data_IF_941695097395
#
_entry.id   IF_941695097395
#
_cell.length_a   1.000
_cell.length_b   1.000
_cell.length_c   1.000
_cell.angle_alpha   90.00
_cell.angle_beta   90.00
_cell.angle_gamma   90.00
#
_symmetry.space_group_name_H-M   'P 1'
#
loop_
_entity.id
_entity.type
_entity.pdbx_description
1 polymer ?
#
# COMPACT_ATOMS: atom_id res chain seq x y z
N UNK A 1 -13.18 17.11 23.98
CA UNK A 1 -12.96 15.60 23.85
C UNK A 1 -12.13 15.58 22.34
N UNK A 2 -11.28 15.40 22.21
CA UNK A 2 -10.74 14.90 20.42
C UNK A 2 -10.86 13.21 20.59
N UNK A 3 -10.91 13.34 18.82
CA UNK A 3 -11.40 11.89 18.48
C UNK A 3 -9.82 11.36 18.91
N UNK A 4 -9.97 10.13 19.45
CA UNK A 4 -8.76 9.28 19.57
C UNK A 4 -8.16 8.32 17.78
N UNK A 5 -7.09 9.39 17.24
CA UNK A 5 -6.81 8.44 16.35
C UNK A 5 -5.53 7.68 16.29
N UNK A 6 -4.97 7.54 17.89
CA UNK A 6 -3.84 6.28 17.84
C UNK A 6 -5.28 5.48 18.60
N UNK A 7 -4.98 4.18 18.33
CA UNK A 7 -5.46 3.18 19.34
C UNK A 7 -4.71 3.10 20.82
N UNK A 8 -4.68 3.90 21.83
CA UNK A 8 -4.27 3.57 22.98
C UNK A 8 -6.00 3.40 24.06
N UNK A 9 -6.09 2.45 24.96
CA UNK A 9 -7.25 2.20 25.36
C UNK A 9 -7.05 2.93 26.77
N UNK A 10 -8.03 3.77 27.53
CA UNK A 10 -8.05 4.67 28.47
C UNK A 10 -9.07 3.88 29.51
N UNK A 11 -8.36 3.66 30.62
CA UNK A 11 -9.12 3.03 31.51
C UNK A 11 -10.29 4.13 32.52
N UNK A 12 -11.70 3.93 32.54
CA UNK A 12 -12.29 4.74 33.08
C UNK A 12 -12.22 5.45 34.53
N UNK A 13 -11.27 4.82 35.38
CA UNK A 13 -11.80 5.27 37.12
C UNK A 13 -10.65 6.21 37.66
N UNK A 14 -9.57 6.98 36.43
CA UNK A 14 -9.00 7.80 37.19
C UNK A 14 -9.37 9.07 37.48
N UNK A 15 -9.20 9.91 38.78
CA UNK A 15 -10.22 10.47 39.58
C UNK A 15 -9.94 11.85 39.15
N UNK A 16 -8.43 12.06 38.32
CA UNK A 16 -8.08 13.63 38.19
C UNK A 16 -9.04 14.37 36.99
N UNK A 17 -10.23 14.16 36.69
CA UNK A 17 -10.81 14.84 35.98
C UNK A 17 -11.40 16.27 36.30
N UNK A 18 -10.97 17.72 35.56
CA UNK A 18 -11.84 18.56 35.94
C UNK A 18 -13.11 18.45 35.48
N UNK A 19 -13.94 18.88 36.55
CA UNK A 19 -15.86 18.81 36.19
C UNK A 19 -16.01 20.29 36.24
N UNK A 20 -16.54 20.88 35.41
CA UNK A 20 -17.25 22.00 34.41
C UNK A 20 -16.33 22.96 33.59
N UNK A 21 -16.79 22.79 32.41
CA UNK A 21 -17.67 23.60 31.60
C UNK A 21 -18.46 22.73 30.72
N UNK A 22 -19.65 22.26 31.09
CA UNK A 22 -20.97 21.70 29.96
C UNK A 22 -22.01 23.15 30.67
N UNK A 23 -22.13 23.58 29.43
CA UNK A 23 -23.11 24.39 28.49
C UNK A 23 -22.55 25.53 27.81
N UNK A 24 -23.00 25.61 26.60
CA UNK A 24 -23.45 26.24 25.66
C UNK A 24 -23.69 25.47 24.55
N UNK A 25 -24.63 25.25 24.03
CA UNK A 25 -25.26 24.67 22.38
C UNK A 25 -25.38 25.86 21.69
N UNK A 26 -24.91 25.68 20.36
CA UNK A 26 -25.17 26.00 18.99
C UNK A 26 -24.41 24.79 18.45
N UNK A 27 -25.92 24.43 17.48
CA UNK A 27 -27.22 25.06 16.61
C UNK A 27 -26.75 26.15 15.82
N UNK A 28 -26.03 26.35 15.15
CA UNK A 28 -26.34 27.42 13.95
C UNK A 28 -26.77 27.03 12.62
N UNK A 29 -28.34 27.46 12.99
CA UNK A 29 -29.27 27.48 12.12
C UNK A 29 -29.22 28.85 11.20
N UNK A 30 -28.28 28.98 10.09
CA UNK A 30 -27.83 30.31 9.59
C UNK A 30 -29.18 30.22 8.41
N UNK A 31 -30.33 30.42 8.61
CA UNK A 31 -31.48 30.47 7.74
C UNK A 31 -31.33 32.13 7.29
N UNK A 32 -30.74 32.62 5.87
CA UNK A 32 -31.00 33.67 5.35
C UNK A 32 -32.44 33.65 4.20
N UNK A 33 -33.11 34.35 4.40
CA UNK A 33 -34.46 34.33 3.45
C UNK A 33 -35.08 35.83 3.63
N UNK A 34 -34.69 36.70 2.64
CA UNK A 34 -35.24 37.75 2.59
C UNK A 34 -36.84 37.42 1.67
N UNK A 35 -37.98 37.46 2.22
CA UNK A 35 -39.51 37.59 1.42
C UNK A 35 -39.65 38.79 1.61
N UNK A 36 -39.43 39.59 0.19
CA UNK A 36 -40.39 40.22 -0.30
C UNK A 36 -40.45 40.28 -1.74
N UNK A 37 -41.37 39.29 -2.68
CA UNK A 37 -42.59 40.09 -3.39
C UNK A 37 -42.99 39.14 -3.89
N UNK A 38 -44.46 39.94 -3.91
CA UNK A 38 -45.60 39.65 -4.22
C UNK A 38 -45.91 39.51 -5.55
N UNK A 39 -46.73 38.36 -6.62
CA UNK A 39 -47.03 38.03 -7.49
C UNK A 39 -47.33 36.31 -8.07
N UNK A 40 -48.92 36.46 -7.73
CA UNK A 40 -49.92 35.49 -8.71
C UNK A 40 -49.21 35.43 -10.08
N UNK A 41 -48.89 34.13 -10.12
CA UNK A 41 -48.65 33.83 -11.80
C UNK A 41 -49.51 32.49 -11.65
N UNK A 42 -50.63 32.74 -12.44
CA UNK A 42 -51.28 31.19 -13.24
C UNK A 42 -50.43 30.49 -13.35
N UNK A 43 -50.41 28.92 -13.54
CA UNK A 43 -49.81 27.09 -13.72
C UNK A 43 -49.80 27.59 -15.22
N UNK A 44 -48.59 28.11 -15.83
CA UNK A 44 -48.45 28.21 -17.47
C UNK A 44 -48.42 26.95 -17.78
N UNK A 45 -49.24 25.77 -18.69
CA UNK A 45 -48.84 24.99 -19.16
C UNK A 45 -47.99 24.34 -20.42
N UNK A 46 -47.19 24.97 -19.94
CA UNK A 46 -45.87 24.72 -20.87
C UNK A 46 -44.73 24.42 -20.11
N UNK A 47 -44.55 23.25 -19.26
CA UNK A 47 -43.84 22.75 -18.78
C UNK A 47 -42.58 21.98 -19.99
N UNK A 48 -42.10 23.08 -20.49
CA UNK A 48 -41.45 22.79 -21.66
C UNK A 48 -40.13 22.19 -21.26
N UNK A 49 -40.22 20.79 -21.07
CA UNK A 49 -38.76 19.96 -19.66
C UNK A 49 -37.67 20.96 -20.03
N UNK A 50 -37.45 21.23 -19.13
CA UNK A 50 -36.07 21.70 -18.41
C UNK A 50 -35.18 20.59 -18.69
N UNK A 51 -34.37 20.73 -19.48
CA UNK A 51 -33.18 20.22 -19.89
C UNK A 51 -32.58 20.27 -19.03
N UNK A 52 -32.03 19.72 -17.83
CA UNK A 52 -30.78 19.72 -16.67
C UNK A 52 -29.61 19.36 -17.53
N UNK A 53 -29.14 19.87 -18.02
CA UNK A 53 -27.35 19.42 -18.53
C UNK A 53 -26.88 18.21 -17.44
N UNK A 54 -26.68 19.38 -16.29
CA UNK A 54 -25.84 18.03 -15.19
C UNK A 54 -26.68 17.09 -14.43
N UNK A 55 -27.42 16.66 -14.83
CA UNK A 55 -28.48 15.11 -14.49
C UNK A 55 -28.32 14.10 -16.30
N UNK A 56 -27.38 14.60 -17.33
CA UNK A 56 -27.89 13.85 -18.50
C UNK A 56 -26.63 13.08 -18.63
N UNK A 57 -26.77 11.80 -18.32
CA UNK A 57 -26.05 10.74 -19.02
C UNK A 57 -24.90 11.14 -19.93
N UNK A 58 -24.66 11.21 -19.99
CA UNK A 58 -23.49 11.46 -21.38
C UNK A 58 -23.12 9.81 -21.53
N UNK A 59 -23.32 10.13 -22.99
CA UNK A 59 -23.85 8.47 -23.92
C UNK A 59 -22.02 8.14 -24.55
N UNK A 60 -21.05 7.79 -23.37
CA UNK A 60 -19.89 7.06 -23.31
C UNK A 60 -20.05 5.52 -23.57
N UNK A 61 -19.10 4.59 -24.32
CA UNK A 61 -19.36 3.41 -24.11
C UNK A 61 -19.40 2.59 -22.74
N UNK A 62 -18.55 3.30 -21.53
CA UNK A 62 -18.93 2.56 -20.59
C UNK A 62 -20.22 2.37 -20.03
N UNK A 63 -21.10 3.64 -20.43
CA UNK A 63 -22.65 4.14 -19.98
C UNK A 63 -23.57 3.16 -20.86
N UNK A 64 -23.10 2.84 -22.17
CA UNK A 64 -24.24 2.48 -23.12
C UNK A 64 -23.80 0.92 -23.20
N UNK A 65 -22.97 0.05 -22.62
CA UNK A 65 -22.74 -0.80 -22.32
C UNK A 65 -22.10 -1.92 -23.78
N UNK A 66 -20.79 -2.88 -23.43
CA UNK A 66 -20.33 -3.55 -24.27
C UNK A 66 -21.01 -3.68 -25.48
N UNK A 67 -22.21 -5.09 -25.52
CA UNK A 67 -22.75 -5.71 -26.01
C UNK A 67 -23.46 -4.48 -27.44
N UNK A 68 -24.56 -3.71 -26.70
CA UNK A 68 -24.31 -2.69 -27.71
C UNK A 68 -23.60 -1.27 -28.44
N UNK A 69 -22.63 -1.15 -28.14
CA UNK A 69 -21.30 -0.68 -28.29
C UNK A 69 -20.87 -1.49 -29.51
N UNK A 70 -20.47 -3.05 -29.79
CA UNK A 70 -20.53 -3.47 -31.13
C UNK A 70 -21.55 -3.60 -31.70
N UNK A 71 -22.55 -3.57 -31.18
CA UNK A 71 -23.81 -3.31 -32.28
C UNK A 71 -24.20 -2.13 -33.20
N UNK A 72 -23.23 -1.79 -32.89
CA UNK A 72 -23.42 0.18 -33.45
C UNK A 72 -21.86 -0.01 -34.05
N UNK A 73 -21.09 -0.49 -33.70
CA UNK A 73 -19.41 -0.58 -34.32
C UNK A 73 -18.70 0.55 -33.78
N UNK A 74 -18.80 1.02 -32.25
CA UNK A 74 -18.29 1.55 -31.52
C UNK A 74 -17.33 1.39 -31.19
N UNK A 75 -16.41 0.05 -31.17
CA UNK A 75 -15.34 -0.37 -30.83
C UNK A 75 -14.29 0.12 -30.82
N UNK A 76 -14.18 1.09 -31.61
CA UNK A 76 -13.09 2.28 -31.63
C UNK A 76 -13.12 3.17 -30.56
N UNK A 77 -14.13 3.63 -30.35
CA UNK A 77 -14.33 4.34 -28.85
C UNK A 77 -14.00 3.81 -27.91
N UNK A 78 -14.58 2.18 -27.79
CA UNK A 78 -14.10 1.85 -26.67
C UNK A 78 -12.85 1.58 -26.29
N UNK A 79 -11.31 1.49 -27.10
CA UNK A 79 -10.55 1.76 -26.74
C UNK A 79 -10.16 2.89 -26.69
N UNK A 80 -10.91 3.95 -27.23
CA UNK A 80 -9.65 5.50 -26.92
C UNK A 80 -10.29 5.87 -25.34
N UNK A 81 -11.29 5.31 -25.27
CA UNK A 81 -12.06 5.57 -23.92
C UNK A 81 -11.19 4.61 -23.06
N UNK A 82 -11.13 3.28 -23.15
CA UNK A 82 -9.67 2.66 -22.14
C UNK A 82 -8.29 3.19 -21.77
N UNK A 83 -7.97 4.18 -22.88
CA UNK A 83 -7.05 4.97 -23.10
C UNK A 83 -7.06 6.29 -22.10
N UNK A 84 -7.96 7.03 -22.62
CA UNK A 84 -8.25 8.07 -21.80
C UNK A 84 -8.83 7.85 -20.10
N UNK A 85 -9.35 6.91 -19.89
CA UNK A 85 -9.59 6.30 -18.59
C UNK A 85 -8.11 5.48 -17.75
N UNK A 86 -7.09 5.53 -18.13
CA UNK A 86 -6.43 5.06 -17.88
C UNK A 86 -5.15 6.45 -17.78
N UNK A 87 -5.58 7.73 -18.66
CA UNK A 87 -5.41 8.68 -17.71
C UNK A 87 -5.47 9.62 -16.80
N UNK A 88 -6.78 9.27 -16.48
CA UNK A 88 -7.75 10.27 -15.87
C UNK A 88 -7.53 9.33 -14.52
N UNK A 89 -7.29 7.85 -14.65
CA UNK A 89 -6.99 7.41 -13.16
C UNK A 89 -5.14 7.43 -12.61
N UNK A 90 -4.46 7.99 -13.71
CA UNK A 90 -3.03 8.11 -13.49
C UNK A 90 -3.19 9.89 -12.86
N UNK A 91 -3.76 10.78 -13.74
CA UNK A 91 -3.73 12.00 -13.16
C UNK A 91 -4.39 11.60 -11.57
N UNK A 92 -5.72 11.20 -11.41
CA UNK A 92 -6.65 11.25 -10.32
C UNK A 92 -5.21 10.63 -8.59
N UNK A 93 -4.69 9.58 -9.34
CA UNK A 93 -3.53 8.85 -8.25
C UNK A 93 -2.07 9.80 -8.02
N UNK A 94 -2.05 10.21 -8.85
CA UNK A 94 -0.68 11.91 -8.86
C UNK A 94 -1.34 12.47 -7.86
N UNK A 95 -2.64 13.14 -8.56
CA UNK A 95 -3.09 14.29 -7.30
C UNK A 95 -3.06 13.74 -5.83
N UNK A 96 -3.74 12.57 -5.35
CA UNK A 96 -3.64 12.14 -4.26
C UNK A 96 -2.54 11.67 -3.79
N UNK A 97 -1.81 11.51 -4.38
CA UNK A 97 0.08 11.29 -3.93
C UNK A 97 0.36 12.61 -3.49
N UNK A 98 0.41 13.68 -4.02
CA UNK A 98 0.63 15.23 -4.04
C UNK A 98 0.13 15.03 -2.89
N UNK A 99 -1.49 15.83 -2.79
CA UNK A 99 -2.46 16.16 -1.63
C UNK A 99 -1.94 15.11 -0.63
N UNK A 100 -1.65 13.97 -0.14
CA UNK A 100 -1.40 13.36 0.55
C UNK A 100 0.37 13.35 1.40
N UNK A 101 1.09 13.78 0.33
CA UNK A 101 2.05 14.34 1.24
C UNK A 101 2.35 15.92 1.46
N UNK A 102 1.57 16.84 0.46
CA UNK A 102 1.03 17.96 1.47
C UNK A 102 0.61 17.96 2.65
N UNK A 103 -0.21 16.66 3.12
CA UNK A 103 -1.15 16.79 4.16
C UNK A 103 0.12 16.23 5.37
N UNK A 104 1.03 15.30 5.16
CA UNK A 104 1.81 14.76 5.68
C UNK A 104 3.03 16.24 6.33
N UNK A 105 3.60 16.83 5.48
CA UNK A 105 4.53 18.01 5.38
C UNK A 105 3.90 18.84 6.45
N UNK A 106 2.63 19.48 6.48
CA UNK A 106 1.63 20.45 6.66
C UNK A 106 1.57 19.59 8.04
N UNK A 107 0.88 18.74 8.45
CA UNK A 107 1.42 18.12 9.63
C UNK A 107 2.79 18.25 11.02
N UNK A 108 3.83 17.81 10.25
CA UNK A 108 5.44 17.96 10.79
C UNK A 108 5.38 19.45 10.94
N UNK A 109 4.84 20.23 10.24
CA UNK A 109 5.62 21.81 10.40
C UNK A 109 5.34 22.70 10.95
N UNK A 110 3.44 22.72 10.52
CA UNK A 110 2.51 23.56 11.26
C UNK A 110 1.60 22.63 12.04
N UNK A 111 1.49 21.88 12.35
CA UNK A 111 0.53 21.35 13.06
C UNK A 111 1.13 20.66 14.78
N UNK A 112 2.49 20.57 14.66
CA UNK A 112 3.31 19.70 15.79
C UNK A 112 3.88 21.28 16.19
N UNK A 113 4.41 21.95 15.20
CA UNK A 113 4.89 22.88 16.27
C UNK A 113 3.58 24.48 16.70
N UNK A 114 3.11 24.36 16.10
CA UNK A 114 1.56 25.14 16.53
C UNK A 114 1.40 25.22 18.17
N UNK A 115 2.27 26.66 18.85
CA UNK A 115 2.18 26.98 20.06
C UNK A 115 0.90 27.74 20.71
N UNK A 116 0.06 28.23 20.02
CA UNK A 116 -1.20 29.06 20.15
C UNK A 116 -2.33 28.09 19.87
N UNK A 117 -3.41 28.32 20.35
CA UNK A 117 -4.82 27.70 19.95
C UNK A 117 -5.22 28.44 18.69
N UNK A 118 -4.97 29.76 18.29
CA UNK A 118 -5.12 30.16 16.72
C UNK A 118 -4.26 29.72 16.05
N UNK A 119 -2.97 29.25 16.18
CA UNK A 119 -1.97 28.68 15.05
C UNK A 119 -2.40 26.77 14.61
N UNK A 120 -2.75 26.66 16.04
CA UNK A 120 -3.46 25.19 16.10
C UNK A 120 -4.14 25.46 14.93
N UNK A 121 -5.67 25.75 15.32
CA UNK A 121 -6.95 26.15 14.49
C UNK A 121 -6.40 26.20 12.92
N UNK A 122 -5.76 27.17 12.59
CA UNK A 122 -5.53 27.09 11.61
C UNK A 122 -4.54 26.22 10.89
N UNK A 123 -3.47 25.75 11.61
CA UNK A 123 -2.85 24.26 10.87
C UNK A 123 -4.15 23.12 10.98
N UNK A 124 -5.07 23.24 11.58
CA UNK A 124 -6.19 21.80 11.29
C UNK A 124 -6.84 22.63 10.07
N UNK A 125 -7.06 23.57 10.22
CA UNK A 125 -8.39 23.93 8.30
C UNK A 125 -7.49 23.93 7.31
N UNK A 126 -6.23 23.83 7.27
CA UNK A 126 -5.18 23.48 6.33
C UNK A 126 -5.47 22.54 6.16
N UNK A 127 -5.23 21.67 7.24
CA UNK A 127 -5.17 19.71 7.14
C UNK A 127 -6.47 19.11 6.31
N UNK A 128 -7.55 19.87 6.81
CA UNK A 128 -8.86 19.31 6.11
C UNK A 128 -9.07 19.63 4.59
N UNK A 129 -8.60 21.38 4.21
CA UNK A 129 -8.60 21.25 3.36
C UNK A 129 -7.84 20.91 2.08
N UNK A 130 -6.90 20.00 2.55
CA UNK A 130 -5.86 18.97 1.73
C UNK A 130 -6.43 17.78 2.12
N UNK A 131 -7.13 17.22 3.10
CA UNK A 131 -8.03 16.48 3.03
C UNK A 131 -9.16 16.11 2.42
N UNK A 132 -10.44 17.69 2.29
CA UNK A 132 -11.25 17.50 1.00
C UNK A 132 -10.86 17.15 -0.11
N UNK A 133 -9.72 17.59 -0.91
CA UNK A 133 -8.52 17.17 -1.88
C UNK A 133 -8.67 16.24 -2.38
N UNK A 134 -7.83 15.03 -1.18
CA UNK A 134 -7.86 13.80 -1.32
C UNK A 134 -9.10 12.84 -1.24
N UNK A 135 -10.00 13.36 -0.74
CA UNK A 135 -11.61 13.05 -1.21
C UNK A 135 -12.11 12.86 -2.55
N UNK A 136 -11.93 14.26 -2.94
CA UNK A 136 -12.61 14.57 -3.96
C UNK A 136 -11.50 13.72 -5.26
N UNK A 137 -10.61 13.32 -5.72
CA UNK A 137 -9.13 12.78 -6.26
C UNK A 137 -9.98 11.25 -5.42
N UNK A 138 -9.75 11.08 -4.65
CA UNK A 138 -10.43 9.49 -4.54
C UNK A 138 -11.63 8.76 -4.95
N UNK A 139 -12.31 10.08 -5.10
CA UNK A 139 -13.80 9.41 -5.77
C UNK A 139 -13.68 9.77 -7.25
N UNK A 140 -13.25 10.76 -7.61
CA UNK A 140 -12.80 10.47 -8.97
C UNK A 140 -11.97 9.34 -9.53
N UNK A 141 -10.95 9.10 -8.87
CA UNK A 141 -10.48 7.60 -9.22
C UNK A 141 -11.64 6.28 -8.97
N UNK A 142 -11.93 6.02 -7.75
CA UNK A 142 -13.38 5.30 -7.77
C UNK A 142 -14.02 4.79 -8.49
N UNK A 143 -14.95 6.39 -9.43
CA UNK A 143 -15.61 6.61 -10.72
C UNK A 143 -15.09 5.80 -11.60
N UNK A 144 -14.16 6.79 -12.01
CA UNK A 144 -13.22 5.77 -13.59
C UNK A 144 -13.03 4.58 -13.07
N UNK A 145 -12.67 3.32 -11.96
CA UNK A 145 -12.52 2.31 -12.13
C UNK A 145 -13.75 1.27 -12.16
N UNK A 146 -14.84 1.68 -11.22
CA UNK A 146 -16.23 1.65 -11.76
C UNK A 146 -16.57 1.32 -13.05
N UNK A 147 -16.03 2.34 -13.85
CA UNK A 147 -16.68 2.34 -15.42
C UNK A 147 -15.91 1.53 -16.71
N UNK A 148 -14.28 1.40 -16.08
CA UNK A 148 -13.34 0.58 -16.68
C UNK A 148 -14.06 -0.67 -16.22
N UNK A 149 -14.40 -1.03 -15.06
CA UNK A 149 -15.10 -2.44 -15.13
C UNK A 149 -16.22 -3.09 -15.63
N UNK A 150 -17.41 -2.03 -16.69
CA UNK A 150 -17.93 -2.42 -17.37
C UNK A 150 -17.58 -1.94 -19.00
N UNK A 151 -16.15 -2.10 -18.99
CA UNK A 151 -15.31 -2.24 -20.17
C UNK A 151 -14.71 -3.59 -20.42
N UNK A 152 -14.45 -4.35 -22.04
CA UNK A 152 -13.58 -5.60 -21.58
C UNK A 152 -12.50 -5.72 -21.15
N UNK A 153 -11.72 -5.17 -21.53
CA UNK A 153 -10.13 -5.16 -20.79
C UNK A 153 -10.16 -4.77 -19.27
N UNK A 154 -10.12 -6.06 -18.68
CA UNK A 154 -9.79 -6.29 -17.23
C UNK A 154 -8.50 -6.56 -17.17
N UNK A 155 -7.55 -6.29 -18.14
CA UNK A 155 -5.96 -6.47 -17.47
C UNK A 155 -5.75 -5.19 -16.65
N UNK A 156 -5.96 -4.11 -16.81
CA UNK A 156 -6.19 -2.84 -16.58
C UNK A 156 -6.80 -2.81 -14.73
N UNK A 157 -7.71 -4.05 -14.40
CA UNK A 157 -8.02 -3.96 -13.08
C UNK A 157 -7.03 -4.29 -11.93
N UNK A 158 -6.29 -4.82 -12.37
CA UNK A 158 -5.35 -5.64 -12.21
C UNK A 158 -4.07 -4.58 -11.34
N UNK A 159 -3.71 -3.85 -12.22
CA UNK A 159 -2.70 -2.58 -12.29
C UNK A 159 -3.31 -1.71 -11.45
N UNK A 160 -4.83 -1.32 -11.51
CA UNK A 160 -6.04 -0.51 -10.50
C UNK A 160 -6.53 -0.77 -9.20
N UNK A 161 -5.96 -0.90 -8.23
CA UNK A 161 -6.86 -1.79 -7.08
C UNK A 161 -7.74 -1.07 -6.90
N UNK A 162 -8.81 -1.67 -6.27
CA UNK A 162 -9.74 -0.78 -5.26
C UNK A 162 -9.50 -0.25 -4.17
N UNK A 163 -9.61 1.54 -3.91
CA UNK A 163 -9.01 2.18 -2.98
C UNK A 163 -9.91 2.52 -1.75
N UNK A 164 -8.67 1.59 -0.66
CA UNK A 164 -9.87 2.08 0.51
C UNK A 164 -9.28 3.23 1.37
N UNK A 165 -10.18 3.10 2.66
CA UNK A 165 -9.99 4.24 3.32
C UNK A 165 -8.31 4.52 4.27
N UNK A 166 -8.01 3.20 4.49
CA UNK A 166 -7.20 2.79 5.04
C UNK A 166 -5.87 3.30 4.44
N UNK A 167 -5.59 3.17 2.81
CA UNK A 167 -4.98 3.61 1.62
C UNK A 167 -4.57 5.40 1.47
N UNK A 168 -5.74 5.94 2.29
CA UNK A 168 -5.56 7.34 1.95
C UNK A 168 -5.08 7.99 3.16
N UNK A 169 -4.55 7.46 4.23
CA UNK A 169 -3.77 8.22 5.66
C UNK A 169 -2.39 8.39 4.91
N UNK A 170 -2.12 9.26 5.78
CA UNK A 170 -1.10 10.17 5.53
C UNK A 170 0.55 9.28 6.34
N UNK A 171 1.23 8.86 5.51
CA UNK A 171 2.43 8.10 5.91
C UNK A 171 3.57 8.83 6.78
N UNK A 172 3.88 8.93 7.77
CA UNK A 172 4.81 9.64 8.86
C UNK A 172 5.83 9.65 7.10
N UNK A 173 6.80 8.34 7.01
CA UNK A 173 7.52 8.27 5.65
C UNK A 173 7.50 9.07 4.77
N UNK A 174 6.11 9.85 4.34
CA UNK A 174 6.17 11.24 3.50
C UNK A 174 6.78 12.15 4.18
N UNK A 175 6.34 12.89 4.87
CA UNK A 175 7.07 13.74 5.68
C UNK A 175 8.21 13.62 5.99
N UNK A 176 8.44 12.57 6.35
CA UNK A 176 10.16 12.71 6.64
C UNK A 176 10.79 11.08 6.30
N UNK A 177 11.20 11.03 5.28
CA UNK A 177 11.54 10.00 4.00
C UNK A 177 13.13 9.25 4.80
N UNK A 178 13.79 10.24 5.63
CA UNK A 178 14.91 10.13 6.09
C UNK A 178 14.94 9.38 7.66
N UNK A 179 13.64 9.71 8.39
CA UNK A 179 13.09 9.42 9.73
C UNK A 179 13.55 7.85 10.24
N UNK A 180 14.03 7.68 11.68
CA UNK A 180 14.38 6.28 11.80
C UNK A 180 13.05 5.73 12.49
N UNK A 181 12.74 4.25 12.57
CA UNK A 181 12.08 3.46 12.50
C UNK A 181 10.94 3.04 11.90
N UNK A 182 10.89 3.89 10.74
CA UNK A 182 9.76 3.68 9.34
C UNK A 182 9.97 1.86 8.84
N UNK A 183 10.32 1.04 9.78
CA UNK A 183 10.92 -0.62 9.08
C UNK A 183 9.29 -0.85 8.36
N UNK A 184 8.34 -0.82 9.08
CA UNK A 184 6.81 -1.66 9.01
C UNK A 184 5.87 -0.88 8.49
N UNK A 185 6.25 0.75 7.85
CA UNK A 185 5.27 1.34 7.52
C UNK A 185 5.25 0.95 6.18
N UNK A 186 4.35 0.04 5.52
CA UNK A 186 4.05 -0.38 4.01
C UNK A 186 3.39 0.96 3.55
N UNK A 187 4.27 1.67 2.49
CA UNK A 187 2.91 2.35 1.69
C UNK A 187 1.95 1.93 0.98
N UNK A 188 0.73 2.57 0.58
CA UNK A 188 -0.38 2.13 -0.01
C UNK A 188 0.13 1.45 -1.36
N UNK A 189 -0.45 0.23 -2.15
CA UNK A 189 -0.35 -0.04 -3.41
C UNK A 189 -0.08 0.92 -4.13
N UNK A 190 -0.58 1.85 -4.45
CA UNK A 190 -0.74 3.08 -5.38
C UNK A 190 0.41 3.74 -5.36
N UNK A 191 1.49 3.91 -4.28
CA UNK A 191 2.63 4.45 -4.40
C UNK A 191 4.05 4.10 -4.83
N UNK A 192 3.50 2.88 -5.49
CA UNK A 192 4.38 1.72 -6.69
C UNK A 192 3.86 1.77 -7.87
N UNK A 193 3.19 2.42 -8.01
CA UNK A 193 2.86 2.66 -9.42
C UNK A 193 3.41 3.72 -10.33
N UNK A 194 3.88 3.18 -11.51
CA UNK A 194 4.90 3.74 -12.38
C UNK A 194 3.16 4.81 -13.19
N UNK A 195 3.54 6.02 -12.98
CA UNK A 195 2.19 7.40 -13.13
C UNK A 195 2.70 8.06 -13.76
N UNK A 196 3.47 7.94 -14.89
CA UNK A 196 4.29 9.09 -15.63
C UNK A 196 3.29 10.42 -15.54
N UNK A 197 3.80 11.60 -15.02
CA UNK A 197 2.81 12.31 -14.11
C UNK A 197 4.18 13.42 -13.82
N UNK A 198 4.44 14.70 -14.41
CA UNK A 198 5.51 15.68 -14.52
C UNK A 198 5.90 15.45 -12.67
N UNK A 199 7.10 14.90 -12.49
CA UNK A 199 7.69 15.13 -10.96
C UNK A 199 8.06 16.73 -11.09
N UNK A 200 8.16 17.57 -12.47
CA UNK A 200 8.60 18.72 -12.30
C UNK A 200 7.88 19.69 -11.33
N UNK A 201 8.02 20.13 -10.42
CA UNK A 201 7.95 21.58 -9.18
C UNK A 201 7.88 20.74 -8.27
N UNK A 202 7.91 19.90 -7.96
CA UNK A 202 7.53 19.32 -6.26
C UNK A 202 8.33 18.74 -5.62
N UNK A 203 9.91 19.53 -5.12
CA UNK A 203 10.97 18.85 -4.99
C UNK A 203 11.22 17.90 -3.49
N UNK A 204 10.26 17.98 -2.71
CA UNK A 204 10.30 16.99 -1.54
C UNK A 204 9.49 15.61 -1.84
N UNK A 205 8.45 15.58 -2.93
CA UNK A 205 8.02 14.52 -3.88
C UNK A 205 9.35 13.46 -4.43
N UNK A 206 10.13 14.26 -5.16
CA UNK A 206 11.60 13.65 -6.10
C UNK A 206 12.41 13.53 -4.57
N UNK A 207 12.38 13.85 -3.85
CA UNK A 207 13.35 13.18 -3.10
C UNK A 207 12.73 11.81 -1.81
N UNK A 208 11.29 11.82 -1.85
CA UNK A 208 10.47 10.68 -1.14
C UNK A 208 10.84 9.61 -2.28
N UNK A 209 10.35 9.65 -3.53
CA UNK A 209 10.56 9.04 -4.36
C UNK A 209 11.73 8.10 -4.94
N UNK A 210 13.06 9.10 -4.86
CA UNK A 210 14.01 8.31 -4.55
C UNK A 210 14.75 7.72 -3.58
N UNK A 211 14.25 8.24 -2.04
CA UNK A 211 14.94 7.57 -0.85
C UNK A 211 13.84 6.18 -0.81
N UNK A 212 12.86 6.03 -1.27
CA UNK A 212 11.61 5.12 -1.49
C UNK A 212 12.27 3.98 -2.32
N UNK A 213 12.61 4.32 -3.34
CA UNK A 213 13.73 3.05 -4.60
C UNK A 213 14.64 3.12 -3.91
N UNK A 214 15.78 4.14 -3.14
CA UNK A 214 16.68 2.86 -2.70
C UNK A 214 16.70 2.13 -1.85
N UNK A 215 15.51 2.37 -0.58
CA UNK A 215 15.51 1.19 0.02
C UNK A 215 14.76 0.51 -0.87
N UNK A 216 13.71 0.06 -0.92
CA UNK A 216 13.12 -0.91 -2.06
C UNK A 216 14.52 -1.67 -2.57
N UNK A 217 15.29 -1.32 -3.35
CA UNK A 217 16.69 -1.52 -4.33
C UNK A 217 17.05 -1.95 -3.22
N UNK A 218 17.58 -1.73 -1.75
CA UNK A 218 18.48 -2.12 -0.90
C UNK A 218 17.54 -3.43 -0.16
N UNK A 219 16.50 -3.35 -0.13
CA UNK A 219 15.78 -4.34 -0.10
C UNK A 219 15.58 -5.86 -0.85
N UNK A 220 15.51 -5.42 -1.92
CA UNK A 220 16.06 -6.24 -2.72
C UNK A 220 16.87 -6.71 -3.25
N UNK A 221 17.86 -6.20 -2.58
CA UNK A 221 19.43 -6.59 -3.42
C UNK A 221 20.14 -7.00 -1.71
N UNK A 222 19.45 -6.89 -1.15
CA UNK A 222 19.40 -8.04 0.90
C UNK A 222 18.90 -9.27 0.22
N UNK A 223 18.23 -9.79 -0.35
CA UNK A 223 17.27 -10.85 -0.12
C UNK A 223 17.78 -11.36 -1.20
N UNK A 224 18.61 -10.43 -2.14
CA UNK A 224 19.16 -11.21 -3.58
C UNK A 224 20.90 -12.17 -2.53
N UNK A 225 20.85 -11.42 -1.88
CA UNK A 225 22.31 -11.87 -0.72
C UNK A 225 21.86 -12.70 0.20
N UNK A 226 20.86 -12.72 0.42
CA UNK A 226 20.39 -13.94 1.35
C UNK A 226 19.83 -14.89 0.64
N UNK A 227 19.18 -15.11 -0.18
CA UNK A 227 19.08 -16.42 -1.45
C UNK A 227 19.99 -16.96 -1.52
N UNK A 228 21.45 -16.30 -1.55
CA UNK A 228 22.77 -16.48 -1.97
C UNK A 228 23.60 -16.96 -0.73
N UNK A 229 23.57 -16.94 1.00
CA UNK A 229 23.92 -16.80 1.79
C UNK A 229 23.29 -18.04 1.96
N UNK A 230 21.95 -18.39 2.20
CA UNK A 230 21.08 -19.69 2.64
C UNK A 230 21.43 -21.04 1.99
N UNK A 231 22.04 -20.61 0.52
CA UNK A 231 22.26 -21.97 -0.42
C UNK A 231 23.74 -22.34 0.21
N UNK A 232 23.93 -21.44 0.65
CA UNK A 232 26.22 -21.70 1.12
C UNK A 232 25.46 -22.35 2.72
N UNK A 233 24.98 -21.59 3.28
CA UNK A 233 24.45 -22.59 4.67
C UNK A 233 24.28 -23.65 4.76
N UNK A 234 23.13 -24.13 3.63
CA UNK A 234 23.24 -25.35 3.72
C UNK A 234 24.02 -26.30 3.09
N UNK A 235 25.04 -25.96 2.28
CA UNK A 235 25.86 -26.97 1.68
C UNK A 235 27.07 -27.25 3.39
N UNK A 236 27.15 -25.88 3.61
CA UNK A 236 28.16 -25.34 4.90
C UNK A 236 27.64 -26.60 6.03
N UNK A 237 26.14 -26.85 6.57
CA UNK A 237 25.57 -27.41 7.42
C UNK A 237 25.76 -28.89 7.16
N UNK A 238 25.69 -29.33 5.72
CA UNK A 238 26.17 -30.79 5.35
C UNK A 238 27.61 -30.92 5.52
N UNK A 239 28.30 -30.10 5.36
CA UNK A 239 30.07 -30.38 5.25
C UNK A 239 29.96 -30.51 6.83
N UNK A 240 29.74 -29.49 7.99
CA UNK A 240 29.73 -29.23 9.49
C UNK A 240 29.40 -30.76 9.60
N UNK A 241 28.23 -31.12 9.33
CA UNK A 241 28.02 -32.89 9.86
C UNK A 241 28.31 -33.38 9.33
N UNK A 242 29.03 -33.66 8.27
CA UNK A 242 30.19 -34.62 7.36
C UNK A 242 31.77 -34.67 8.49
N UNK A 243 31.77 -33.32 8.36
CA UNK A 243 33.13 -33.09 9.10
C UNK A 243 33.24 -33.80 10.36
N UNK A 244 32.46 -33.54 11.08
CA UNK A 244 32.17 -34.04 12.90
C UNK A 244 31.62 -35.86 12.90
N UNK A 245 31.48 -36.00 12.07
CA UNK A 245 31.13 -37.44 11.81
C UNK A 245 32.23 -38.25 11.52
N UNK A 246 33.15 -37.59 10.72
CA UNK A 246 34.75 -37.95 10.85
C UNK A 246 35.52 -37.99 11.73
N UNK A 247 35.36 -36.81 12.66
CA UNK A 247 36.03 -36.40 13.86
C UNK A 247 35.91 -37.61 14.69
N UNK A 248 34.29 -37.70 14.81
CA UNK A 248 33.90 -38.88 16.16
C UNK A 248 34.23 -40.17 15.57
N UNK A 249 34.78 -40.78 14.05
CA UNK A 249 35.01 -41.69 13.92
C UNK A 249 36.81 -41.99 13.70
N UNK A 250 37.28 -40.39 13.81
CA UNK A 250 38.58 -40.75 14.35
C UNK A 250 39.25 -41.06 16.02
N UNK A 251 38.25 -40.21 16.82
CA UNK A 251 38.10 -40.76 17.98
C UNK A 251 37.59 -42.27 18.53
N UNK A 252 37.11 -42.71 17.40
CA UNK A 252 36.95 -43.96 17.35
C UNK A 252 37.61 -45.19 17.29
N UNK A 253 38.71 -44.65 16.36
CA UNK A 253 39.91 -45.32 15.66
C UNK A 253 41.22 -45.34 17.38
N UNK A 254 41.31 -43.84 17.92
CA UNK A 254 41.96 -43.73 18.47
C UNK A 254 41.71 -44.54 20.19
N UNK A 255 40.57 -44.73 20.59
CA UNK A 255 40.13 -45.96 21.47
C UNK A 255 40.11 -46.80 21.14
N UNK A 256 39.95 -47.92 19.74
CA UNK A 256 40.11 -48.69 20.07
C UNK A 256 41.73 -49.22 19.98
N UNK A 257 42.73 -48.39 19.19
CA UNK A 257 44.00 -48.35 19.70
C UNK A 257 44.52 -48.30 21.19
N UNK A 258 43.60 -47.67 21.95
CA UNK A 258 43.67 -48.05 23.80
C UNK A 258 43.31 -49.03 23.99
N UNK A 259 42.81 -49.70 23.45
CA UNK A 259 41.65 -50.48 24.40
C UNK A 259 40.42 -50.73 25.10
N UNK A 260 40.10 -49.25 24.79
CA UNK A 260 38.85 -48.51 25.19
C UNK A 260 37.34 -48.81 24.87
N UNK A 261 36.57 -49.79 25.14
CA UNK A 261 35.63 -50.58 24.41
C UNK A 261 34.42 -49.33 24.87
N UNK A 262 34.44 -49.13 25.88
CA UNK A 262 33.13 -47.95 26.11
C UNK A 262 33.50 -46.86 25.02
N UNK A 263 34.18 -46.52 24.99
CA UNK A 263 34.78 -44.75 24.24
C UNK A 263 34.20 -45.23 22.98
N UNK A 264 35.19 -46.25 22.28
CA UNK A 264 34.78 -46.96 21.08
C UNK A 264 33.14 -46.73 20.71
N UNK A 265 32.56 -47.25 21.55
CA UNK A 265 30.97 -47.62 20.93
C UNK A 265 30.44 -46.26 21.28
N UNK A 266 30.54 -45.27 21.93
CA UNK A 266 30.30 -44.25 22.32
C UNK A 266 30.70 -43.24 20.96
N UNK A 267 31.82 -43.18 20.51
CA UNK A 267 32.11 -42.54 19.60
C UNK A 267 31.71 -42.91 18.03
N UNK A 268 31.75 -44.38 18.17
CA UNK A 268 30.95 -44.78 16.65
C UNK A 268 29.09 -44.25 16.55
N UNK A 269 28.80 -44.44 17.72
CA UNK A 269 27.45 -43.67 17.93
C UNK A 269 27.45 -42.34 17.50
N UNK A 270 27.97 -41.58 18.12
CA UNK A 270 28.28 -39.78 17.43
C UNK A 270 28.54 -39.93 16.38
N UNK A 271 29.53 -40.73 16.18
CA UNK A 271 29.71 -40.62 14.53
C UNK A 271 28.42 -40.77 13.29
N UNK A 272 27.82 -42.27 13.92
CA UNK A 272 26.56 -42.61 12.94
C UNK A 272 25.36 -41.46 13.40
N UNK A 273 25.03 -41.16 14.51
CA UNK A 273 24.44 -39.32 14.47
C UNK A 273 24.35 -38.88 13.77
N UNK A 274 25.64 -37.58 13.19
CA UNK A 274 25.91 -37.21 12.33
C UNK A 274 26.31 -37.45 10.89
N UNK A 275 26.40 -38.66 10.51
CA UNK A 275 25.83 -38.66 9.12
C UNK A 275 24.53 -39.07 8.83
N UNK A 276 23.24 -39.71 10.54
CA UNK A 276 22.10 -39.42 9.95
C UNK A 276 21.76 -37.92 9.67
N UNK A 277 22.36 -36.69 10.37
CA UNK A 277 21.78 -35.58 10.55
C UNK A 277 22.50 -35.14 8.98
N UNK A 278 23.67 -35.13 8.54
CA UNK A 278 24.13 -35.17 7.13
C UNK A 278 23.34 -35.62 5.99
N UNK A 279 22.58 -36.80 5.66
CA UNK A 279 22.03 -37.40 5.30
C UNK A 279 20.52 -36.44 5.41
N UNK A 280 20.26 -36.19 6.66
CA UNK A 280 18.36 -35.81 6.45
C UNK A 280 18.76 -34.36 6.26
N UNK A 281 19.58 -33.80 6.32
CA UNK A 281 19.56 -32.46 5.75
C UNK A 281 19.84 -32.20 4.55
N UNK A 282 20.60 -33.10 3.84
CA UNK A 282 20.49 -33.10 2.27
C UNK A 282 19.66 -33.30 2.02
N UNK A 283 18.86 -34.75 1.98
CA UNK A 283 17.24 -35.01 1.60
C UNK A 283 16.59 -33.93 1.61
N UNK A 284 16.40 -32.99 2.99
CA UNK A 284 15.46 -31.71 3.23
C UNK A 284 15.80 -30.74 2.21
N UNK A 285 16.95 -30.38 2.16
CA UNK A 285 17.25 -29.06 1.34
C UNK A 285 17.60 -29.20 -0.15
N UNK A 286 17.41 -30.95 -0.63
CA UNK A 286 17.37 -31.03 -1.85
C UNK A 286 15.42 -31.17 -2.08
N UNK A 287 15.32 -31.46 -1.29
CA UNK A 287 13.78 -30.60 -1.49
C UNK A 287 13.15 -29.62 -1.72
N UNK A 288 13.89 -28.71 -0.48
CA UNK A 288 13.52 -27.16 -1.08
C UNK A 288 14.31 -26.75 -2.08
N UNK A 289 15.18 -27.00 -2.39
CA UNK A 289 16.19 -26.55 -3.99
C UNK A 289 15.22 -26.43 -5.42
N UNK A 290 14.57 -28.01 -5.27
CA UNK A 290 13.93 -27.86 -6.28
C UNK A 290 12.32 -27.43 -6.19
N UNK A 291 11.79 -27.08 -4.94
CA UNK A 291 10.83 -26.17 -5.00
C UNK A 291 11.17 -24.75 -5.33
N UNK A 292 12.13 -24.18 -5.25
CA UNK A 292 12.68 -23.11 -5.69
C UNK A 292 13.02 -22.81 -7.17
N UNK A 293 13.23 -23.63 -8.05
CA UNK A 293 13.83 -24.28 -8.88
C UNK A 293 12.42 -24.61 -9.78
N UNK A 294 11.58 -25.02 -9.34
CA UNK A 294 10.43 -24.85 -10.27
C UNK A 294 9.62 -23.94 -10.55
N UNK A 295 9.79 -22.78 -11.54
CA UNK A 295 9.31 -21.96 -12.09
C UNK A 295 8.13 -22.02 -11.77
N UNK A 296 7.70 -21.33 -10.46
CA UNK A 296 6.08 -20.77 -10.19
C UNK A 296 6.26 -19.90 -11.19
N UNK A 297 4.99 -20.61 -12.40
CA UNK A 297 4.40 -19.69 -13.40
C UNK A 297 4.34 -18.26 -12.84
N UNK A 298 4.79 -17.44 -12.31
CA UNK A 298 4.74 -15.93 -12.99
C UNK A 298 4.98 -15.41 -14.44
N UNK A 299 3.10 -15.88 -14.86
CA UNK A 299 3.05 -15.68 -16.84
C UNK A 299 3.21 -13.87 -16.20
N UNK A 300 4.53 -13.56 -16.55
CA UNK A 300 5.01 -12.28 -17.11
C UNK A 300 4.72 -12.14 -18.51
N UNK A 301 3.36 -11.48 -18.77
CA UNK A 301 2.54 -11.10 -20.23
C UNK A 301 3.73 -9.96 -20.75
N UNK A 302 4.82 -10.54 -21.46
CA UNK A 302 6.03 -9.47 -22.20
C UNK A 302 5.02 -8.92 -22.85
N UNK A 303 4.46 -7.41 -22.66
CA UNK A 303 3.98 -6.47 -23.46
C UNK A 303 5.85 -6.23 -24.63
N UNK A 304 5.64 -6.79 -25.59
CA UNK A 304 6.76 -6.20 -26.85
C UNK A 304 5.55 -5.10 -27.19
N UNK A 305 6.23 -3.66 -27.29
CA UNK A 305 6.63 -2.28 -27.35
C UNK A 305 7.15 -1.66 -27.29
#
# INVERSE_FOLDING_TARGET
MAPTYLGVEVDVNDPDCPVNSVRNLLHDDEGYSDLDNDQNSDPNPLDTSMFQPELTVIPLPSNIGEVRCRELGLTNLMKEEISLREGQANDALHAIRVHLGDKALIFHNTVQSAKSQASSTRAWTRVRSVETAVNLNASIYSKCRSQLAKLPDHDLLKKYLPLKKEDLKASSAVADPNARGQRDTTLSWFWSLDVQGDTSGNDWMTEFYWVNWLRTKALRDRWNEEVILVKHEMQWSINFFNHRAKQWLGHMRNATSAGLTGHTCYAARQSHIYEQLAAHAEDSFRKMLVQLEVPVSVTIVGGTG
#
